data_IF_768358994657
#
_entry.id   IF_768358994657
#
_cell.length_a   1.000
_cell.length_b   1.000
_cell.length_c   1.000
_cell.angle_alpha   90.00
_cell.angle_beta   90.00
_cell.angle_gamma   90.00
#
_symmetry.space_group_name_H-M   'P 1'
#
loop_
_entity.id
_entity.type
_entity.pdbx_description
1 polymer ?
#
# COMPACT_ATOMS: atom_id res chain seq x y z
N UNK A 1 0.67 16.42 -26.55
CA UNK A 1 2.15 16.28 -26.35
C UNK A 1 2.14 16.40 -24.72
N UNK A 2 1.79 17.65 -24.12
CA UNK A 2 1.57 17.64 -22.20
C UNK A 2 0.89 16.85 -21.97
N UNK A 3 -0.33 16.28 -21.84
CA UNK A 3 -1.20 15.71 -21.39
C UNK A 3 -0.53 13.70 -21.33
N UNK A 4 0.02 13.53 -22.39
CA UNK A 4 0.93 12.28 -22.85
C UNK A 4 2.02 12.15 -21.85
N UNK A 5 2.63 13.10 -21.61
CA UNK A 5 4.05 13.01 -20.28
C UNK A 5 3.40 12.69 -19.14
N UNK A 6 1.81 13.74 -18.84
CA UNK A 6 1.29 13.18 -17.68
C UNK A 6 0.95 11.75 -17.69
N UNK A 7 0.36 11.32 -18.54
CA UNK A 7 -0.25 10.06 -18.79
C UNK A 7 0.69 9.13 -18.46
N UNK A 8 1.95 9.08 -19.15
CA UNK A 8 2.92 8.01 -18.83
C UNK A 8 3.64 7.79 -17.85
N UNK A 9 4.04 9.03 -16.88
CA UNK A 9 4.18 9.20 -15.51
C UNK A 9 3.13 8.92 -14.11
N UNK A 10 1.55 9.37 -14.47
CA UNK A 10 0.73 8.58 -13.96
C UNK A 10 0.57 7.13 -14.56
N UNK A 11 0.81 6.49 -15.56
CA UNK A 11 0.97 5.17 -15.77
C UNK A 11 1.80 4.61 -14.94
N UNK A 12 3.05 4.80 -14.97
CA UNK A 12 4.14 4.14 -14.57
C UNK A 12 4.31 3.98 -13.49
N UNK A 13 3.87 5.14 -12.35
CA UNK A 13 3.01 5.48 -10.80
C UNK A 13 2.00 4.36 -10.53
N UNK A 14 1.80 3.90 -11.35
CA UNK A 14 0.21 2.99 -10.95
C UNK A 14 0.57 1.47 -10.98
N UNK A 15 1.30 1.04 -11.95
CA UNK A 15 1.89 -0.16 -11.53
C UNK A 15 2.87 -0.87 -10.84
N UNK A 16 3.98 0.19 -10.47
CA UNK A 16 5.27 0.08 -9.87
C UNK A 16 4.90 -0.35 -8.48
N UNK A 17 4.36 0.50 -7.78
CA UNK A 17 4.41 0.85 -6.08
C UNK A 17 4.27 -0.66 -5.32
N UNK A 18 3.30 -1.57 -5.81
CA UNK A 18 3.57 -2.76 -5.37
C UNK A 18 4.33 -3.64 -5.35
N UNK A 19 4.51 -3.78 -6.64
CA UNK A 19 5.95 -4.04 -7.47
C UNK A 19 7.29 -4.09 -6.52
N UNK A 20 7.76 -2.44 -6.16
CA UNK A 20 8.50 -2.26 -5.92
C UNK A 20 8.39 -2.72 -3.75
N UNK A 21 6.99 -2.43 -3.12
CA UNK A 21 7.02 -2.70 -2.49
C UNK A 21 7.49 -4.04 -1.62
N UNK A 22 7.08 -5.08 -2.64
CA UNK A 22 7.34 -6.34 -2.50
C UNK A 22 8.81 -6.69 -2.14
N UNK A 23 9.86 -6.59 -2.79
CA UNK A 23 11.26 -6.70 -2.93
C UNK A 23 11.58 -6.08 -1.57
N UNK A 24 11.32 -4.73 -1.43
CA UNK A 24 11.33 -4.01 0.16
C UNK A 24 10.81 -4.36 1.19
N UNK A 25 9.70 -4.88 1.17
CA UNK A 25 9.42 -5.64 2.37
C UNK A 25 9.91 -6.94 2.85
N UNK A 26 10.49 -7.48 1.63
CA UNK A 26 11.72 -8.64 1.81
C UNK A 26 12.84 -8.42 1.95
N UNK A 27 13.26 -7.63 1.67
CA UNK A 27 14.50 -6.60 2.57
C UNK A 27 14.57 -6.31 4.11
N UNK A 28 13.34 -5.82 3.89
CA UNK A 28 13.11 -5.07 5.52
C UNK A 28 12.73 -7.00 6.52
N UNK A 29 11.77 -7.65 6.01
CA UNK A 29 11.75 -9.37 6.68
C UNK A 29 12.89 -10.04 6.64
N UNK A 30 14.27 -10.05 6.23
CA UNK A 30 15.55 -10.37 6.38
C UNK A 30 16.13 -9.73 7.23
N UNK A 31 15.69 -8.37 7.65
CA UNK A 31 16.49 -7.40 9.19
C UNK A 31 15.66 -7.72 10.10
N UNK A 32 14.44 -9.01 10.12
CA UNK A 32 13.99 -9.06 11.62
C UNK A 32 12.53 -8.20 11.84
N UNK A 33 12.31 -7.53 10.77
CA UNK A 33 10.87 -6.28 11.12
C UNK A 33 9.66 -7.26 11.51
N UNK A 34 9.43 -6.70 12.47
CA UNK A 34 7.81 -7.28 12.78
C UNK A 34 6.94 -7.42 11.12
N UNK A 35 6.39 -8.82 11.37
CA UNK A 35 5.10 -8.93 10.18
C UNK A 35 4.26 -8.41 9.87
N UNK A 36 3.59 -7.33 11.04
CA UNK A 36 2.55 -6.53 10.89
C UNK A 36 2.94 -5.18 10.76
N UNK A 37 4.14 -4.74 10.26
CA UNK A 37 4.78 -4.01 10.26
C UNK A 37 5.07 -3.84 8.37
N UNK A 38 5.48 -4.96 7.97
CA UNK A 38 5.42 -5.48 6.78
C UNK A 38 3.97 -5.78 6.04
N UNK A 39 3.01 -5.82 6.74
CA UNK A 39 1.44 -6.19 5.96
C UNK A 39 0.92 -4.47 5.88
N UNK A 40 1.38 -3.96 7.27
CA UNK A 40 0.62 -2.73 7.52
C UNK A 40 1.57 -1.77 5.71
N UNK A 41 2.46 -1.81 5.74
CA UNK A 41 3.90 -1.23 4.52
C UNK A 41 3.12 -1.68 3.20
N UNK A 42 2.83 -2.80 2.74
CA UNK A 42 1.96 -3.46 1.29
C UNK A 42 0.80 -2.92 1.40
N UNK A 43 0.25 -3.09 2.39
CA UNK A 43 -1.00 -2.53 2.58
C UNK A 43 -1.52 -0.81 2.20
N UNK A 44 -0.57 -0.42 2.86
CA UNK A 44 -0.62 1.22 2.37
C UNK A 44 0.25 1.80 0.94
N UNK A 45 0.68 1.04 0.93
CA UNK A 45 1.50 0.76 -0.95
C UNK A 45 0.12 0.66 -1.71
N UNK A 46 -0.11 -0.22 -1.15
CA UNK A 46 -1.74 -0.67 -2.30
C UNK A 46 -2.80 0.89 -2.19
N UNK A 47 -2.96 1.25 -1.28
CA UNK A 47 -4.24 2.46 -1.17
C UNK A 47 -3.45 3.51 -1.31
N UNK A 48 -2.42 3.91 -1.58
CA UNK A 48 -1.71 4.78 -1.68
C UNK A 48 -1.42 5.40 -3.40
N UNK A 49 -2.09 4.84 -3.82
CA UNK A 49 -1.84 5.19 -5.72
C UNK A 49 -1.84 6.95 -5.69
N UNK A 50 -1.13 7.38 -5.83
CA UNK A 50 -0.75 8.95 -6.50
C UNK A 50 -2.39 9.23 -7.86
N UNK A 51 -1.97 8.08 -8.95
CA UNK A 51 -2.83 8.41 -10.15
C UNK A 51 -4.76 7.65 -9.55
N UNK A 52 -4.57 7.01 -8.92
CA UNK A 52 -6.26 6.20 -8.75
C UNK A 52 -6.79 7.76 -7.51
N UNK A 53 -5.83 8.16 -6.55
CA UNK A 53 -6.22 9.20 -5.67
C UNK A 53 -6.84 10.53 -6.36
N UNK A 54 -6.11 10.67 -7.43
CA UNK A 54 -5.89 12.16 -8.66
C UNK A 54 -7.62 11.52 -9.06
N UNK A 55 -7.70 10.52 -9.78
CA UNK A 55 -8.79 10.38 -10.42
C UNK A 55 -10.28 10.24 -9.44
N UNK A 56 -10.34 9.74 -8.36
CA UNK A 56 -11.11 9.72 -7.39
C UNK A 56 -11.15 11.15 -7.39
N UNK A 57 -10.67 12.21 -6.46
CA UNK A 57 -10.65 13.55 -6.29
C UNK A 57 -11.43 14.55 -7.35
N UNK A 58 -11.05 14.17 -8.78
CA UNK A 58 -11.12 14.48 -9.68
C UNK A 58 -12.74 14.29 -10.46
N UNK A 59 -12.69 12.90 -10.31
CA UNK A 59 -14.37 12.32 -11.00
C UNK A 59 -15.85 12.51 -9.74
N UNK A 60 -15.38 12.11 -8.31
CA UNK A 60 -15.94 11.45 -7.68
C UNK A 60 -15.82 13.09 -6.32
N UNK A 61 -14.87 13.74 -6.61
CA UNK A 61 -14.66 14.42 -5.45
C UNK A 61 -13.92 14.57 -4.33
N UNK A 62 -13.39 15.67 -3.54
CA UNK A 62 -12.47 15.13 -2.30
C UNK A 62 -12.95 14.74 -1.20
N UNK A 63 -14.03 14.92 -1.01
CA UNK A 63 -15.13 14.60 0.20
C UNK A 63 -15.08 12.81 0.25
N UNK A 64 -15.15 12.57 -1.04
CA UNK A 64 -15.02 10.64 -1.31
C UNK A 64 -13.91 10.22 -0.69
N UNK A 65 -12.78 10.90 -1.70
CA UNK A 65 -11.42 10.63 -0.76
C UNK A 65 -10.99 10.63 0.16
N UNK A 66 -11.15 11.77 1.01
CA UNK A 66 -11.21 11.87 2.25
C UNK A 66 -11.13 10.93 3.20
N UNK A 67 -13.09 10.62 3.11
CA UNK A 67 -13.64 9.46 4.02
C UNK A 67 -12.97 8.29 3.26
N UNK A 68 -12.56 8.01 2.01
CA UNK A 68 -11.83 7.07 2.20
C UNK A 68 -10.31 6.74 2.44
N UNK A 69 -9.58 7.54 2.72
CA UNK A 69 -8.54 7.17 3.45
C UNK A 69 -8.85 7.56 5.04
N UNK A 70 -9.64 8.31 5.48
CA UNK A 70 -9.62 8.11 6.82
C UNK A 70 -10.66 6.39 7.43
N UNK A 71 -10.81 5.94 6.42
CA UNK A 71 -11.17 4.37 6.74
C UNK A 71 -10.76 3.32 5.98
N UNK A 72 -10.03 3.59 5.33
CA UNK A 72 -8.64 2.65 4.61
C UNK A 72 -7.68 2.84 5.59
N UNK A 73 -6.98 3.62 5.83
CA UNK A 73 -6.10 4.06 6.78
C UNK A 73 -6.27 2.48 7.88
N UNK A 74 -7.03 3.11 8.91
CA UNK A 74 -7.36 2.02 10.02
C UNK A 74 -7.88 1.09 9.66
N UNK A 75 -8.41 0.79 8.62
CA UNK A 75 -8.77 -1.02 8.80
C UNK A 75 -7.57 -1.99 8.33
N UNK A 76 -6.53 -1.14 7.05
CA UNK A 76 -5.48 -1.50 7.31
C UNK A 76 -4.31 -1.68 8.19
N UNK A 77 -4.21 -0.80 9.41
CA UNK A 77 -3.56 -0.74 10.68
C UNK A 77 -4.09 -2.05 11.47
N UNK A 78 -5.71 -1.90 11.25
CA UNK A 78 -6.35 -3.42 11.94
C UNK A 78 -6.07 -4.54 11.77
N UNK A 79 -6.10 -4.52 10.00
CA UNK A 79 -6.07 -6.01 9.38
C UNK A 79 -4.79 -6.44 9.66
N UNK A 80 -3.95 -5.41 9.70
CA UNK A 80 -2.03 -6.07 9.40
C UNK A 80 -1.68 -5.71 11.17
N UNK A 81 -2.34 -5.66 11.71
CA UNK A 81 -2.36 -6.07 13.47
C UNK A 81 -3.03 -7.66 13.90
N UNK A 82 -4.13 -7.90 13.36
CA UNK A 82 -4.39 -8.82 13.38
C UNK A 82 -3.86 -9.77 13.00
N UNK A 83 -3.30 -10.09 11.61
CA UNK A 83 -2.64 -10.72 10.48
C UNK A 83 -1.23 -11.19 10.83
N UNK A 84 -0.56 -9.88 11.47
CA UNK A 84 0.77 -9.79 12.27
C UNK A 84 0.92 -10.40 13.62
N UNK A 85 0.01 -10.76 14.08
CA UNK A 85 -0.02 -11.25 15.31
C UNK A 85 -0.57 -12.98 15.14
N UNK A 86 -1.26 -12.97 13.95
CA UNK A 86 -1.92 -14.57 14.08
C UNK A 86 -0.64 -15.55 13.61
N UNK A 87 0.06 -14.46 12.49
CA UNK A 87 1.33 -14.97 11.88
C UNK A 87 2.76 -15.43 12.65
N UNK A 88 2.66 -14.33 13.23
CA UNK A 88 3.74 -14.04 14.73
C UNK A 88 3.43 -15.23 15.74
N UNK A 89 2.26 -15.90 15.88
CA UNK A 89 2.11 -16.77 16.85
C UNK A 89 2.71 -18.22 16.49
N UNK A 90 2.85 -18.74 14.66
CA UNK A 90 2.93 -19.39 14.10
C UNK A 90 4.81 -19.40 13.72
N UNK A 91 5.53 -18.60 14.63
CA UNK A 91 6.50 -18.48 13.68
C UNK A 91 7.05 -18.90 12.44
N UNK A 92 6.56 -18.06 11.65
CA UNK A 92 6.14 -18.29 10.52
C UNK A 92 7.50 -17.47 10.10
N UNK A 93 8.71 -18.12 9.62
CA UNK A 93 9.42 -17.22 8.89
C UNK A 93 9.23 -17.27 7.54
N UNK A 94 8.62 -16.57 6.91
CA UNK A 94 8.49 -16.17 5.11
C UNK A 94 9.63 -16.47 4.89
N UNK A 95 10.02 -17.57 4.04
CA UNK A 95 10.78 -18.15 3.60
C UNK A 95 10.74 -17.70 2.15
N UNK A 96 10.97 -16.47 2.02
CA UNK A 96 11.56 -15.68 0.47
C UNK A 96 12.75 -16.53 -0.33
#
# INVERSE_FOLDING_TARGET
MRAHLWAILLAGTTVGELYVAFPVAAALQRKGARLAFLFTYIGASGVCRIPMTLFEASFLGLEFTIIRYVVAVPFIVLSSKIMGSYLQKREYQIRM
#
